data_IF_419571841326
#
_entry.id   IF_419571841326
#
_cell.length_a   1.000
_cell.length_b   1.000
_cell.length_c   1.000
_cell.angle_alpha   90.00
_cell.angle_beta   90.00
_cell.angle_gamma   90.00
#
_symmetry.space_group_name_H-M   'P 1'
#
loop_
_entity.id
_entity.type
_entity.pdbx_description
1 polymer ?
#
# COMPACT_ATOMS: atom_id res chain seq x y z
N UNK A 1 7.45 -23.69 -79.20
CA UNK A 1 7.22 -22.09 -79.15
C UNK A 1 5.98 -21.40 -78.69
N UNK A 2 4.99 -20.50 -78.06
CA UNK A 2 5.92 -19.88 -77.26
C UNK A 2 5.56 -19.70 -75.48
N UNK A 3 6.59 -19.15 -74.66
CA UNK A 3 6.88 -19.37 -73.56
C UNK A 3 5.80 -17.74 -73.22
N UNK A 4 5.30 -17.82 -72.00
CA UNK A 4 5.09 -16.09 -71.27
C UNK A 4 4.82 -16.56 -69.81
N UNK A 5 5.49 -15.97 -69.15
CA UNK A 5 6.00 -15.10 -68.00
C UNK A 5 5.15 -15.46 -66.31
N UNK A 6 6.16 -15.74 -65.40
CA UNK A 6 6.39 -14.72 -64.27
C UNK A 6 5.18 -14.54 -63.12
N UNK A 7 5.20 -14.57 -62.38
CA UNK A 7 5.24 -13.70 -60.56
C UNK A 7 3.96 -14.59 -59.42
N UNK A 8 4.57 -15.24 -58.55
CA UNK A 8 5.22 -14.52 -57.38
C UNK A 8 4.38 -14.38 -56.25
N UNK A 9 3.87 -15.32 -55.41
CA UNK A 9 3.14 -14.82 -53.95
C UNK A 9 3.50 -15.87 -52.92
N UNK A 10 4.90 -15.85 -52.50
CA UNK A 10 5.25 -16.72 -51.46
C UNK A 10 3.94 -16.01 -49.86
N UNK A 11 3.74 -16.44 -49.10
CA UNK A 11 3.14 -16.53 -48.05
C UNK A 11 3.30 -17.31 -47.23
N UNK A 12 4.60 -17.44 -46.22
CA UNK A 12 4.57 -18.43 -45.19
C UNK A 12 3.69 -18.18 -43.60
N UNK A 13 3.27 -19.02 -43.93
CA UNK A 13 2.31 -19.27 -42.35
C UNK A 13 3.00 -19.66 -41.86
N UNK A 14 4.00 -19.36 -40.70
CA UNK A 14 4.23 -20.10 -39.82
C UNK A 14 3.54 -19.75 -38.73
N UNK A 15 3.28 -21.25 -38.17
CA UNK A 15 2.29 -21.64 -36.86
C UNK A 15 2.94 -21.47 -35.55
N UNK A 16 2.29 -20.50 -34.71
CA UNK A 16 1.95 -20.14 -33.00
C UNK A 16 2.61 -21.25 -32.61
N UNK A 17 3.68 -20.53 -31.74
CA UNK A 17 4.71 -21.70 -30.63
C UNK A 17 3.91 -20.90 -29.86
N UNK A 18 3.28 -21.28 -28.71
CA UNK A 18 3.00 -20.35 -27.29
C UNK A 18 3.64 -20.32 -26.21
N UNK A 19 3.45 -18.59 -25.47
CA UNK A 19 4.15 -18.49 -24.65
C UNK A 19 2.82 -18.47 -23.75
N UNK A 20 2.74 -18.82 -22.67
CA UNK A 20 2.09 -19.47 -21.49
C UNK A 20 2.69 -18.79 -20.49
N UNK A 21 2.90 -17.56 -20.80
CA UNK A 21 3.26 -16.08 -19.54
C UNK A 21 1.92 -16.04 -18.74
N UNK A 22 2.25 -16.37 -17.71
CA UNK A 22 1.26 -16.14 -16.50
C UNK A 22 1.19 -14.18 -16.11
N UNK A 23 0.66 -13.53 -17.07
CA UNK A 23 0.86 -12.30 -16.72
C UNK A 23 0.73 -12.10 -15.13
N UNK A 24 0.93 -11.94 -14.25
CA UNK A 24 1.11 -11.32 -12.87
C UNK A 24 0.77 -10.00 -12.73
N UNK A 25 -0.68 -9.52 -12.85
CA UNK A 25 -1.38 -8.46 -12.99
C UNK A 25 -0.91 -7.39 -11.62
N UNK A 26 0.49 -6.91 -11.84
CA UNK A 26 0.91 -5.65 -11.04
C UNK A 26 -0.58 -4.80 -11.01
N UNK A 27 -1.01 -4.92 -9.88
CA UNK A 27 -2.08 -3.55 -9.72
C UNK A 27 -1.11 -2.13 -9.82
N UNK A 28 -1.85 -1.71 -10.56
CA UNK A 28 -0.87 0.09 -10.64
C UNK A 28 -1.09 0.39 -9.81
N UNK A 29 -0.09 1.57 -9.58
CA UNK A 29 -0.40 2.48 -8.06
C UNK A 29 -2.08 3.31 -7.94
N UNK A 30 -2.72 3.53 -9.56
CA UNK A 30 -3.70 3.97 -9.35
C UNK A 30 -5.07 3.57 -8.87
N UNK A 31 -4.81 2.24 -8.12
CA UNK A 31 -5.59 2.15 -7.31
C UNK A 31 -5.84 2.36 -5.55
N UNK A 32 -4.39 2.91 -5.31
CA UNK A 32 -4.13 3.12 -3.71
C UNK A 32 -5.47 4.52 -3.62
N UNK A 33 -6.30 4.66 -3.43
CA UNK A 33 -7.53 5.25 -2.98
C UNK A 33 -7.53 5.63 -1.42
N UNK A 34 -7.53 6.36 -0.53
CA UNK A 34 -7.69 6.36 1.16
C UNK A 34 -9.24 6.44 1.09
N UNK A 35 -9.34 6.15 2.42
CA UNK A 35 -10.70 6.73 2.37
C UNK A 35 -11.20 7.60 3.55
N UNK A 36 -11.65 8.23 3.78
CA UNK A 36 -12.26 9.29 3.90
C UNK A 36 -12.30 9.07 5.87
N UNK A 37 -11.58 9.36 6.42
CA UNK A 37 -11.93 9.07 7.75
C UNK A 37 -12.95 9.77 8.51
N UNK A 38 -13.49 9.48 9.33
CA UNK A 38 -14.75 9.56 10.17
C UNK A 38 -16.31 9.54 9.34
N UNK A 39 -15.51 7.90 8.47
CA UNK A 39 -17.25 7.74 7.78
C UNK A 39 -16.59 6.15 8.35
N UNK A 40 -18.29 5.91 7.96
CA UNK A 40 -17.89 3.97 8.68
C UNK A 40 -17.25 2.97 7.67
N UNK A 41 -16.46 3.57 6.57
CA UNK A 41 -15.03 2.88 6.24
C UNK A 41 -14.35 3.00 7.12
N UNK A 42 -13.70 3.97 7.33
CA UNK A 42 -12.98 4.60 8.58
C UNK A 42 -13.25 5.46 9.77
N UNK A 43 -14.00 4.99 10.71
CA UNK A 43 -14.49 5.20 12.15
C UNK A 43 -12.70 5.94 12.73
N UNK A 44 -13.27 7.45 13.02
CA UNK A 44 -11.92 7.85 13.94
C UNK A 44 -12.18 8.24 15.15
N UNK A 45 -10.79 7.86 15.61
CA UNK A 45 -11.03 7.84 17.43
C UNK A 45 -10.99 9.68 17.77
N UNK A 46 -11.40 10.04 18.39
CA UNK A 46 -11.94 10.85 19.38
C UNK A 46 -11.79 10.89 20.86
N UNK A 47 -10.90 11.18 21.43
CA UNK A 47 -9.52 11.93 21.24
C UNK A 47 -8.96 10.60 20.27
N UNK A 48 -7.83 10.99 19.61
CA UNK A 48 -6.68 10.62 18.73
C UNK A 48 -6.23 9.36 19.75
N UNK A 49 -5.53 8.09 19.78
CA UNK A 49 -5.05 7.22 20.41
C UNK A 49 -3.97 6.96 20.17
N UNK A 50 -2.99 6.78 21.28
CA UNK A 50 -1.46 6.79 22.08
C UNK A 50 -1.27 5.15 21.49
N UNK A 51 -0.62 5.01 20.51
CA UNK A 51 -0.05 3.65 20.21
C UNK A 51 1.41 2.82 20.59
N UNK A 52 1.80 2.20 21.16
CA UNK A 52 3.60 1.47 20.63
C UNK A 52 3.03 0.12 19.60
N UNK A 53 4.39 0.44 18.75
CA UNK A 53 4.64 -0.53 18.10
C UNK A 53 5.11 -1.79 18.40
N UNK A 54 4.64 -3.14 18.19
CA UNK A 54 4.59 -4.59 18.58
C UNK A 54 5.35 -5.16 17.66
N UNK A 55 5.63 -6.59 18.08
CA UNK A 55 6.06 -7.84 17.07
C UNK A 55 7.76 -7.49 16.98
N UNK A 56 7.59 -8.30 15.67
CA UNK A 56 9.53 -8.17 15.66
C UNK A 56 9.60 -7.61 13.73
N UNK A 57 10.56 -6.77 13.45
CA UNK A 57 10.92 -6.29 12.65
C UNK A 57 10.02 -4.88 11.96
N UNK A 58 10.12 -4.59 10.62
CA UNK A 58 9.76 -2.99 10.15
C UNK A 58 8.35 -3.50 10.44
N UNK A 59 7.80 -2.32 10.82
CA UNK A 59 6.33 -2.65 10.09
C UNK A 59 6.43 -1.26 9.03
N UNK A 60 5.59 -1.68 7.84
CA UNK A 60 5.72 -0.99 6.59
C UNK A 60 4.70 0.02 6.86
N UNK A 61 4.53 1.28 6.05
CA UNK A 61 3.44 2.27 5.79
C UNK A 61 2.97 1.91 4.49
N UNK A 62 1.82 2.11 4.11
CA UNK A 62 1.27 2.17 3.23
C UNK A 62 0.11 3.52 2.93
N UNK A 63 0.07 4.07 1.72
CA UNK A 63 -0.96 5.10 1.31
C UNK A 63 -1.93 5.33 1.27
N UNK A 64 -2.66 3.96 1.40
CA UNK A 64 -3.62 3.65 1.65
C UNK A 64 -4.16 2.21 2.41
N UNK A 65 -4.96 1.86 2.81
CA UNK A 65 -5.26 0.29 3.40
C UNK A 65 -5.60 -0.69 3.20
N UNK A 66 -4.65 -1.06 2.29
CA UNK A 66 -3.92 -1.77 0.99
C UNK A 66 -2.57 -2.43 0.84
N UNK A 67 -2.42 -3.40 0.85
CA UNK A 67 -1.07 -4.15 0.69
C UNK A 67 -0.21 -4.27 -0.69
N UNK A 68 -1.06 -3.52 -1.53
CA UNK A 68 -0.25 -3.25 -2.82
C UNK A 68 0.11 -1.41 -2.56
N UNK A 69 -0.02 -0.78 -1.85
CA UNK A 69 -0.13 0.69 -1.91
C UNK A 69 1.15 0.91 -0.83
N UNK A 70 2.99 0.29 -0.49
CA UNK A 70 3.60 0.37 0.61
C UNK A 70 3.77 1.74 -0.62
N UNK A 71 4.57 2.69 0.88
CA UNK A 71 5.31 3.79 0.64
C UNK A 71 6.56 3.53 1.02
N UNK A 72 7.31 3.60 -0.48
CA UNK A 72 8.53 2.69 -0.44
C UNK A 72 9.44 3.62 0.71
N UNK A 73 10.61 2.63 1.33
CA UNK A 73 11.68 3.05 2.42
C UNK A 73 10.63 3.87 3.66
N UNK A 74 9.33 3.60 4.00
CA UNK A 74 8.62 4.27 4.93
C UNK A 74 8.14 3.32 5.74
N UNK A 75 8.96 3.38 6.93
CA UNK A 75 8.47 2.28 8.38
C UNK A 75 8.60 2.71 9.22
N UNK A 76 8.46 1.94 10.71
CA UNK A 76 8.78 2.23 12.14
C UNK A 76 8.88 0.49 12.48
N UNK A 77 9.47 1.30 13.94
CA UNK A 77 10.09 -0.78 14.41
C UNK A 77 9.40 -0.67 15.81
N UNK A 78 9.85 -1.90 16.23
CA UNK A 78 8.81 -1.96 17.73
C UNK A 78 9.52 -0.86 18.62
N UNK A 79 8.80 -0.63 19.52
CA UNK A 79 8.99 0.43 20.56
C UNK A 79 8.54 1.78 20.00
N UNK A 80 8.52 2.19 18.81
CA UNK A 80 8.24 3.74 18.14
C UNK A 80 6.65 4.25 18.33
N UNK A 81 6.80 5.22 18.69
CA UNK A 81 5.24 5.44 19.14
C UNK A 81 4.61 6.90 18.07
N UNK A 82 3.24 6.01 17.91
CA UNK A 82 2.43 6.70 16.94
C UNK A 82 1.33 7.14 17.32
N UNK A 83 0.63 7.89 16.56
CA UNK A 83 -0.88 8.45 16.94
C UNK A 83 -1.73 8.11 15.95
N UNK A 84 -2.61 7.00 16.31
CA UNK A 84 -3.68 6.55 15.85
C UNK A 84 -4.93 7.76 15.43
N UNK A 85 -5.41 8.18 14.36
CA UNK A 85 -6.71 8.63 13.87
C UNK A 85 -8.10 7.63 13.48
N UNK A 86 -7.76 7.20 12.72
CA UNK A 86 -8.78 6.07 12.46
C UNK A 86 -8.40 4.79 12.09
N UNK A 87 -9.80 3.52 12.58
CA UNK A 87 -9.26 2.16 11.86
C UNK A 87 -10.54 1.81 11.11
N UNK A 88 -10.17 0.98 10.29
CA UNK A 88 -10.72 0.00 9.19
C UNK A 88 -11.68 -1.17 10.18
N UNK A 89 -12.80 -1.63 9.35
CA UNK A 89 -12.91 -2.82 10.00
C UNK A 89 -12.21 -3.92 9.52
N UNK A 90 -11.40 -4.10 8.14
CA UNK A 90 -10.34 -4.98 8.06
C UNK A 90 -8.87 -4.83 8.99
N UNK A 91 -8.78 -4.26 9.83
CA UNK A 91 -7.31 -4.14 10.77
C UNK A 91 -6.60 -3.07 10.07
N UNK A 92 -6.86 -1.78 9.76
CA UNK A 92 -5.70 -1.05 9.39
C UNK A 92 -6.15 -0.05 10.30
N UNK A 93 -5.07 0.62 10.76
CA UNK A 93 -4.65 2.20 11.64
C UNK A 93 -4.29 3.27 10.59
N UNK A 94 -5.44 4.22 10.61
CA UNK A 94 -4.46 5.55 10.33
C UNK A 94 -3.69 5.90 11.19
N UNK A 95 -2.46 6.47 10.83
CA UNK A 95 -1.65 6.44 11.83
C UNK A 95 -0.95 7.96 11.55
N UNK A 96 -0.35 8.59 12.33
CA UNK A 96 1.34 9.54 11.94
C UNK A 96 2.29 9.12 13.18
N UNK A 97 4.03 8.86 12.75
CA UNK A 97 4.52 9.17 13.12
C UNK A 97 5.47 9.94 13.63
N UNK A 98 5.55 10.84 14.58
CA UNK A 98 6.71 12.23 15.18
C UNK A 98 7.77 11.34 15.33
N UNK A 99 8.92 11.60 14.68
CA UNK A 99 10.20 11.76 14.77
C UNK A 99 10.93 12.36 15.86
N UNK A 100 11.71 11.89 17.04
CA UNK A 100 11.96 12.26 18.49
C UNK A 100 13.12 13.10 17.57
N UNK A 101 14.22 12.91 16.95
CA UNK A 101 15.16 13.54 16.82
C UNK A 101 14.82 14.57 16.21
N UNK A 102 14.31 14.47 15.03
CA UNK A 102 14.43 15.45 13.83
C UNK A 102 13.67 16.24 13.59
N UNK A 103 12.21 15.78 14.29
CA UNK A 103 10.73 16.69 14.30
C UNK A 103 9.58 16.28 12.90
N UNK A 104 10.35 15.82 12.21
CA UNK A 104 9.96 15.23 11.12
C UNK A 104 8.93 14.24 11.11
N UNK A 105 7.52 14.51 10.62
CA UNK A 105 6.47 13.62 10.78
C UNK A 105 6.25 13.06 9.46
N UNK A 106 5.60 11.43 9.68
CA UNK A 106 4.97 10.66 8.37
C UNK A 106 3.47 10.59 8.55
N UNK A 107 2.70 10.31 7.94
CA UNK A 107 1.45 9.66 7.65
C UNK A 107 1.17 8.67 7.04
N UNK A 108 0.18 7.49 7.07
CA UNK A 108 -0.46 6.53 6.60
C UNK A 108 -0.74 5.38 7.30
N UNK A 109 -1.39 4.37 6.59
CA UNK A 109 -1.94 3.29 6.90
C UNK A 109 -0.43 1.94 7.47
N UNK A 110 -1.28 1.40 8.53
CA UNK A 110 -0.29 -0.10 8.94
C UNK A 110 -1.44 -0.80 9.40
N UNK A 111 -0.58 -2.16 9.55
CA UNK A 111 -1.69 -3.18 9.95
C UNK A 111 -1.90 -2.89 11.58
N UNK A 112 -2.80 -2.76 12.26
CA UNK A 112 -3.41 -2.90 13.80
C UNK A 112 -2.77 -3.79 14.39
N UNK A 113 -3.04 -4.42 14.26
CA UNK A 113 -2.44 -5.95 14.84
C UNK A 113 -0.88 -5.67 15.28
N UNK A 114 0.02 -4.86 14.57
CA UNK A 114 1.11 -4.28 14.93
C UNK A 114 1.05 -3.28 15.85
N UNK A 115 0.06 -2.74 16.55
CA UNK A 115 0.15 -1.60 17.03
C UNK A 115 -0.60 -2.29 18.35
N UNK A 116 0.11 -1.85 19.92
CA UNK A 116 -0.64 -1.32 20.94
C UNK A 116 -0.94 -0.18 21.84
N UNK A 117 -2.41 0.00 22.24
CA UNK A 117 -3.10 0.95 22.52
C UNK A 117 -2.16 1.60 23.92
N UNK A 118 -2.00 2.70 24.16
CA UNK A 118 -1.30 3.14 25.24
C UNK A 118 -1.92 4.03 25.88
N UNK A 119 -2.80 4.88 25.22
CA UNK A 119 -3.63 5.70 25.87
C UNK A 119 -4.39 6.78 25.18
N UNK A 120 -4.97 7.99 24.99
CA UNK A 120 -5.47 8.91 24.06
C UNK A 120 -4.61 10.33 24.30
N UNK A 121 -4.53 10.78 22.93
CA UNK A 121 -3.60 12.05 22.96
C UNK A 121 -4.02 13.20 23.26
N UNK A 122 -3.92 14.06 24.02
CA UNK A 122 -4.64 15.11 24.62
C UNK A 122 -3.66 16.44 24.02
N UNK A 123 -4.73 17.50 24.40
CA UNK A 123 -3.56 18.95 24.55
C UNK A 123 -2.66 18.64 25.73
N UNK A 124 -1.67 19.32 25.66
CA UNK A 124 -0.53 19.31 26.54
C UNK A 124 -0.96 20.87 27.59
N UNK A 125 -1.58 20.40 28.86
CA UNK A 125 -1.61 21.65 29.37
C UNK A 125 -0.75 22.40 29.69
#
# INVERSE_FOLDING_TARGET
MPDKTVLASIVCSALILGLLGASVRAQTPSSCKEPQEGTTRAPMFSPPLAHVVTGTGRLQFYSAPNLHCPISGVFVIPKDQLVAYALTDDGWSSVMYLNPKTGNDVSGWVRSARLKVTGTVGPRQ
#
